data_IF_152052103818
#
_entry.id   IF_152052103818
#
_cell.length_a   1.000
_cell.length_b   1.000
_cell.length_c   1.000
_cell.angle_alpha   90.00
_cell.angle_beta   90.00
_cell.angle_gamma   90.00
#
_symmetry.space_group_name_H-M   'P 1'
#
loop_
_entity.id
_entity.type
_entity.pdbx_description
1 polymer ?
#
# COMPACT_ATOMS: atom_id res chain seq x y z
N UNK A 1 -1.04 -22.92 -1.38
CA UNK A 1 0.91 -22.15 -1.04
C UNK A 1 0.90 -22.06 -2.27
N UNK A 2 1.30 -21.01 -2.97
CA UNK A 2 1.75 -20.35 -4.00
C UNK A 2 3.13 -20.47 -3.26
N UNK A 3 4.45 -20.76 -5.11
CA UNK A 3 5.46 -20.56 -4.70
C UNK A 3 5.70 -19.56 -5.99
N UNK A 4 7.31 -18.91 -5.99
CA UNK A 4 7.68 -18.21 -7.03
C UNK A 4 8.74 -19.11 -7.45
N UNK A 5 9.08 -19.48 -8.83
CA UNK A 5 10.36 -20.01 -8.88
C UNK A 5 11.23 -18.90 -9.87
N UNK A 6 12.16 -19.06 -9.51
CA UNK A 6 13.52 -17.63 -9.56
C UNK A 6 14.55 -18.31 -10.98
N UNK A 7 14.35 -17.92 -11.77
CA UNK A 7 15.85 -18.41 -12.49
C UNK A 7 17.08 -17.82 -12.77
N UNK A 8 18.16 -18.18 -12.71
CA UNK A 8 19.40 -16.91 -12.84
C UNK A 8 20.66 -17.86 -12.80
N UNK A 9 21.90 -16.90 -12.84
CA UNK A 9 22.20 -15.73 -12.39
C UNK A 9 21.70 -14.79 -13.62
N UNK A 10 21.09 -13.22 -13.30
CA UNK A 10 21.24 -12.31 -13.86
C UNK A 10 21.18 -11.35 -13.08
N UNK A 11 21.85 -10.18 -13.75
CA UNK A 11 22.02 -8.70 -13.64
C UNK A 11 21.19 -7.15 -13.51
N UNK A 12 20.12 -6.93 -12.62
CA UNK A 12 19.11 -6.46 -13.25
C UNK A 12 19.59 -4.92 -13.63
N UNK A 13 18.90 -3.97 -14.55
CA UNK A 13 19.32 -2.59 -14.86
C UNK A 13 17.82 -2.83 -15.45
N UNK A 14 17.75 -1.08 -14.55
CA UNK A 14 17.03 -0.33 -14.91
C UNK A 14 16.08 0.64 -14.01
N UNK A 15 14.52 1.05 -13.60
CA UNK A 15 14.09 1.64 -12.56
C UNK A 15 12.90 1.04 -12.71
N UNK A 16 12.55 1.44 -11.24
CA UNK A 16 10.97 0.94 -10.77
C UNK A 16 10.62 2.03 -9.99
N UNK A 17 9.16 2.21 -10.32
CA UNK A 17 8.35 2.94 -9.18
C UNK A 17 7.76 2.18 -8.28
N UNK A 18 7.86 2.42 -7.34
CA UNK A 18 7.39 1.96 -6.14
C UNK A 18 6.49 2.81 -5.34
N UNK A 19 4.98 2.20 -4.76
CA UNK A 19 4.20 2.86 -3.92
C UNK A 19 4.57 3.50 -2.66
N UNK A 20 3.42 4.22 -2.24
CA UNK A 20 3.86 4.93 -0.98
C UNK A 20 4.02 3.41 0.30
N UNK A 21 4.36 4.17 1.15
CA UNK A 21 4.66 3.25 2.65
C UNK A 21 3.72 3.28 3.55
N UNK A 22 3.45 1.74 3.21
CA UNK A 22 2.24 1.42 3.88
C UNK A 22 1.86 2.00 5.92
N UNK A 23 3.37 1.97 6.25
CA UNK A 23 3.12 2.80 8.31
C UNK A 23 2.98 4.16 7.58
N UNK A 24 3.11 5.20 7.03
CA UNK A 24 2.48 6.22 6.60
C UNK A 24 1.12 6.57 6.00
N UNK A 25 0.35 5.20 5.23
CA UNK A 25 -0.87 5.33 5.13
C UNK A 25 -1.84 4.76 6.15
N UNK A 26 -0.75 3.93 6.77
CA UNK A 26 -2.42 3.59 7.87
C UNK A 26 -2.84 4.38 8.75
N UNK A 27 -2.08 5.26 9.63
CA UNK A 27 -1.98 6.42 10.21
C UNK A 27 -3.45 7.17 9.79
N UNK A 28 -2.91 7.66 8.60
CA UNK A 28 -3.31 8.80 7.80
C UNK A 28 -4.79 8.43 7.61
N UNK A 29 -4.79 6.84 7.59
CA UNK A 29 -6.07 6.46 7.20
C UNK A 29 -7.14 6.08 8.28
N UNK A 30 -6.60 6.19 9.49
CA UNK A 30 -7.15 6.13 10.82
C UNK A 30 -7.35 7.48 11.07
N UNK A 31 -6.90 8.45 10.67
CA UNK A 31 -7.24 9.90 11.07
C UNK A 31 -8.75 10.76 10.33
N UNK A 32 -8.54 10.23 9.39
CA UNK A 32 -9.83 9.96 8.09
C UNK A 32 -11.10 10.01 8.75
N UNK A 33 -11.74 9.30 9.46
CA UNK A 33 -13.08 9.51 10.36
C UNK A 33 -12.78 11.19 10.94
N UNK A 34 -11.94 11.33 11.74
CA UNK A 34 -12.04 12.96 12.17
C UNK A 34 -12.34 14.14 11.71
N UNK A 35 -11.61 13.98 10.11
CA UNK A 35 -11.70 15.00 8.92
C UNK A 35 -12.80 15.13 8.66
N UNK A 36 -13.53 16.45 8.45
CA UNK A 36 -15.09 16.78 7.46
C UNK A 36 -14.75 16.94 6.04
N UNK A 37 -15.98 16.15 5.53
CA UNK A 37 -15.99 16.75 4.58
C UNK A 37 -14.94 14.91 3.34
N UNK A 38 -15.31 15.19 2.54
CA UNK A 38 -14.08 14.84 1.69
C UNK A 38 -12.33 14.40 1.64
N UNK A 39 -11.86 13.51 1.93
CA UNK A 39 -10.45 13.42 2.26
C UNK A 39 -9.80 12.23 0.86
N UNK A 40 -9.15 12.45 0.22
CA UNK A 40 -8.65 12.21 -1.02
C UNK A 40 -6.77 11.83 -0.88
N UNK A 41 -6.90 10.58 -0.54
CA UNK A 41 -5.20 9.70 -0.11
C UNK A 41 -4.69 9.49 -2.09
N UNK A 42 -3.75 9.97 -1.64
CA UNK A 42 -2.85 9.50 -3.16
C UNK A 42 -1.70 8.76 -3.21
N UNK A 43 -1.05 7.63 -3.94
CA UNK A 43 -0.12 7.01 -3.52
C UNK A 43 0.14 5.91 -2.24
N UNK A 44 -1.56 5.61 -2.15
CA UNK A 44 -1.81 4.59 -1.20
C UNK A 44 -1.03 2.99 -1.37
N UNK A 45 -0.54 2.38 -1.11
CA UNK A 45 -0.13 1.00 -1.33
C UNK A 45 -1.08 -0.15 -1.64
N UNK A 46 -1.07 -1.01 -2.43
CA UNK A 46 -2.38 -1.72 -2.46
C UNK A 46 -1.81 -3.32 -2.00
N UNK A 47 -2.01 -3.17 -0.20
CA UNK A 47 -1.53 -3.99 0.46
C UNK A 47 -2.73 -3.99 0.90
N UNK A 48 -3.26 -6.01 1.82
CA UNK A 48 -3.98 -6.70 2.39
C UNK A 48 -4.04 -5.94 3.78
N UNK A 49 -3.32 -5.30 4.38
CA UNK A 49 -3.26 -4.18 5.43
C UNK A 49 -4.18 -3.06 5.81
N UNK A 50 -4.10 -2.49 4.25
CA UNK A 50 -4.64 -1.55 3.80
C UNK A 50 -5.80 -1.79 3.52
N UNK A 51 -6.28 -2.81 2.68
CA UNK A 51 -7.79 -2.90 2.71
C UNK A 51 -8.41 -3.33 4.09
N UNK A 52 -7.80 -4.07 4.81
CA UNK A 52 -8.69 -4.42 6.01
C UNK A 52 -8.72 -3.37 6.98
N UNK A 53 -7.98 -2.52 6.47
CA UNK A 53 -8.17 -1.04 7.29
C UNK A 53 -9.32 -0.33 7.00
N UNK A 54 -9.78 0.12 6.05
CA UNK A 54 -10.48 0.44 5.31
C UNK A 54 -11.78 -0.49 5.21
N UNK A 55 -11.88 -1.67 5.84
CA UNK A 55 -13.28 -2.68 5.91
C UNK A 55 -13.34 -2.24 7.42
N UNK A 56 -12.04 -1.94 8.07
CA UNK A 56 -12.59 -1.60 9.71
C UNK A 56 -13.47 0.02 9.84
N UNK A 57 -13.06 0.90 9.17
CA UNK A 57 -13.45 2.03 8.98
C UNK A 57 -14.50 2.26 8.15
N UNK A 58 -15.30 1.37 7.22
CA UNK A 58 -16.74 0.79 7.07
C UNK A 58 -17.20 1.08 8.06
#
# INVERSE_FOLDING_TARGET
MGSFVVEGPVQLSGNVEVSGAKNAALPILAAVPVVKGETILHNVPRLEDVFTMIQILE
#
